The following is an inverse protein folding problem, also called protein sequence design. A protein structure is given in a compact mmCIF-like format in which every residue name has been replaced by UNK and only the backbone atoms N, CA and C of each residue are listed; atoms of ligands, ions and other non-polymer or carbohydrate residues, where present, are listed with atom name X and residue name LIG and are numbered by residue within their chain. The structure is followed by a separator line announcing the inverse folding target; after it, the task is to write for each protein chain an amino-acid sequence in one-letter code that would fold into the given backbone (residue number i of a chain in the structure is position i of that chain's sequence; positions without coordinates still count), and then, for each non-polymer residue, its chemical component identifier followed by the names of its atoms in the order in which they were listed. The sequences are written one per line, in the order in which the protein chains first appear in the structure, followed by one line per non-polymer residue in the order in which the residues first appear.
data_IF_840087389839
#
_entry.id   IF_840087389839
#
_cell.length_a   1.000
_cell.length_b   1.000
_cell.length_c   1.000
_cell.angle_alpha   90.00
_cell.angle_beta   90.00
_cell.angle_gamma   90.00
#
_symmetry.space_group_name_H-M   'P 1'
#
loop_
_entity.id
_entity.type
_entity.pdbx_description
1 polymer ?
#
# COMPACT_ATOMS: atom_id res chain seq x y z
N UNK A 1 23.94 -6.18 34.70
CA UNK A 1 23.03 -6.69 33.73
C UNK A 1 23.65 -5.98 32.75
N UNK A 2 24.32 -6.11 31.45
CA UNK A 2 24.89 -5.40 30.45
C UNK A 2 23.44 -4.37 29.43
N UNK A 3 23.69 -3.61 29.91
CA UNK A 3 22.79 -2.28 29.04
C UNK A 3 22.88 -2.80 27.56
N UNK A 4 23.42 -3.76 26.94
CA UNK A 4 23.41 -3.59 25.18
C UNK A 4 22.05 -4.40 24.75
N UNK A 5 21.72 -5.17 25.36
CA UNK A 5 20.85 -6.73 25.14
C UNK A 5 19.72 -5.91 24.58
N UNK A 6 19.04 -6.23 23.84
CA UNK A 6 17.94 -6.25 22.57
C UNK A 6 17.08 -6.84 22.90
N UNK A 7 15.97 -6.94 22.82
CA UNK A 7 14.51 -7.88 23.02
C UNK A 7 13.22 -7.67 22.07
N UNK A 8 12.75 -8.41 21.56
CA UNK A 8 11.37 -8.61 21.27
C UNK A 8 10.40 -7.53 21.85
N UNK A 9 9.71 -6.03 21.69
CA UNK A 9 9.03 -5.21 22.63
C UNK A 9 7.56 -6.32 23.08
N UNK A 10 7.59 -7.05 22.36
CA UNK A 10 6.22 -7.79 22.58
C UNK A 10 6.15 -9.20 23.40
N UNK A 11 7.60 -10.10 22.78
CA UNK A 11 7.07 -10.98 23.58
C UNK A 11 8.59 -11.50 24.12
N UNK A 12 9.40 -10.32 24.69
CA UNK A 12 10.90 -10.20 25.64
C UNK A 12 11.41 -11.08 25.07
N UNK A 13 11.68 -12.29 23.58
CA UNK A 13 12.82 -13.23 23.37
C UNK A 13 14.13 -11.74 23.12
N UNK A 14 15.10 -12.93 23.77
CA UNK A 14 16.33 -11.54 23.33
C UNK A 14 17.39 -11.94 22.21
N UNK A 15 17.83 -10.94 21.48
CA UNK A 15 19.04 -11.03 20.29
C UNK A 15 19.19 -12.36 20.49
N UNK A 16 19.84 -12.55 21.71
CA UNK A 16 20.48 -13.64 21.25
C UNK A 16 19.90 -15.00 21.31
N UNK A 17 18.73 -15.29 21.41
CA UNK A 17 18.02 -16.31 21.07
C UNK A 17 17.22 -16.29 19.67
N UNK A 18 17.21 -15.10 19.14
CA UNK A 18 16.72 -15.24 18.15
C UNK A 18 16.53 -13.69 17.21
N UNK A 19 16.94 -13.55 15.83
CA UNK A 19 17.44 -12.66 14.74
C UNK A 19 16.13 -11.66 15.29
N UNK A 20 16.46 -10.57 15.59
CA UNK A 20 15.41 -9.50 15.85
C UNK A 20 15.09 -8.12 14.41
N UNK A 21 14.41 -7.85 14.09
CA UNK A 21 13.93 -6.77 13.07
C UNK A 21 13.00 -5.60 13.72
N UNK A 22 14.08 -4.45 13.44
CA UNK A 22 13.74 -2.82 13.52
C UNK A 22 12.21 -2.70 13.57
N UNK A 23 11.78 -2.29 13.70
CA UNK A 23 10.32 -1.36 13.08
C UNK A 23 11.00 -0.37 11.77
N UNK A 24 10.23 -0.87 10.64
CA UNK A 24 10.61 0.22 9.61
C UNK A 24 10.51 0.90 9.17
N UNK A 25 9.47 1.62 10.23
CA UNK A 25 9.23 3.47 9.89
C UNK A 25 10.42 3.99 11.11
N UNK A 26 10.41 3.59 12.35
CA UNK A 26 11.42 4.61 13.71
C UNK A 26 12.89 4.09 13.59
N UNK A 27 12.90 2.89 12.89
CA UNK A 27 13.78 2.05 13.62
C UNK A 27 14.41 1.75 14.98
N UNK A 28 13.43 2.51 15.82
CA UNK A 28 13.98 2.68 17.30
C UNK A 28 13.37 1.38 17.88
N UNK A 29 12.37 0.58 17.80
CA UNK A 29 12.10 -0.58 18.24
C UNK A 29 12.08 -2.16 17.74
N UNK A 30 12.49 -3.06 18.62
CA UNK A 30 12.69 -4.69 17.91
C UNK A 30 11.89 -5.59 18.30
N UNK A 31 11.48 -6.14 17.33
CA UNK A 31 10.59 -7.63 16.73
C UNK A 31 11.62 -8.53 16.56
N UNK A 32 10.91 -9.72 17.02
CA UNK A 32 11.15 -10.88 16.23
C UNK A 32 10.22 -11.28 15.38
N UNK A 33 9.03 -10.98 14.88
CA UNK A 33 8.39 -11.25 13.98
C UNK A 33 7.48 -9.76 13.32
N UNK A 34 6.95 -9.88 12.29
CA UNK A 34 5.80 -9.08 11.84
C UNK A 34 4.59 -9.21 12.93
N UNK A 35 3.91 -10.22 13.44
CA UNK A 35 3.07 -10.64 14.27
C UNK A 35 3.56 -9.97 15.89
N UNK A 36 4.52 -9.68 16.20
CA UNK A 36 5.39 -8.99 17.75
C UNK A 36 4.90 -8.14 17.04
N UNK A 37 5.19 -7.55 16.18
CA UNK A 37 4.94 -5.89 15.35
C UNK A 37 3.75 -5.39 15.74
N UNK A 38 2.80 -6.07 14.69
CA UNK A 38 1.34 -5.89 15.34
C UNK A 38 0.24 -6.14 16.62
N UNK A 39 1.41 -7.14 17.75
CA UNK A 39 0.74 -7.43 18.65
C UNK A 39 0.98 -5.88 19.57
N UNK A 40 2.02 -5.28 19.53
CA UNK A 40 2.57 -4.03 20.18
C UNK A 40 2.12 -2.60 19.48
N UNK A 41 1.56 -2.69 18.16
CA UNK A 41 1.37 -1.47 17.39
C UNK A 41 0.30 -0.52 18.31
N UNK A 42 -0.72 -1.06 18.85
CA UNK A 42 -1.69 0.25 19.54
C UNK A 42 -0.90 0.73 20.71
N UNK A 43 0.55 -0.07 21.45
CA UNK A 43 1.18 1.05 22.16
C UNK A 43 2.07 1.72 21.29
N UNK A 44 2.74 1.07 20.51
CA UNK A 44 4.29 1.35 19.30
C UNK A 44 4.04 2.74 19.50
N UNK A 45 2.98 2.76 18.61
CA UNK A 45 2.44 4.14 17.06
C UNK A 45 2.25 5.06 17.73
N UNK A 46 1.61 5.34 18.92
CA UNK A 46 1.56 6.78 20.00
C UNK A 46 3.31 6.89 19.44
N UNK A 47 4.41 6.55 19.75
CA UNK A 47 6.08 6.86 20.29
C UNK A 47 6.96 6.48 18.84
N UNK A 48 5.96 5.76 17.48
CA UNK A 48 6.53 5.65 16.02
C UNK A 48 6.63 7.09 15.49
N UNK A 49 6.09 7.64 15.66
CA UNK A 49 6.13 8.65 14.59
C UNK A 49 7.49 9.85 15.11
N UNK A 50 8.35 9.67 16.37
CA UNK A 50 8.60 10.36 17.08
C UNK A 50 10.58 10.54 17.12
N UNK A 51 10.97 9.78 16.07
CA UNK A 51 12.35 9.45 15.94
C UNK A 51 12.76 9.51 14.51
N UNK A 52 12.96 10.77 14.20
CA UNK A 52 13.96 10.79 12.76
C UNK A 52 15.36 11.04 13.66
N UNK A 53 15.93 10.42 14.42
CA UNK A 53 17.10 10.71 14.36
C UNK A 53 18.01 10.20 13.55
N UNK A 54 18.21 10.78 12.76
CA UNK A 54 19.79 12.00 12.08
C UNK A 54 21.02 10.45 12.23
N UNK A 55 20.72 10.00 10.76
CA UNK A 55 22.33 10.12 9.87
C UNK A 55 22.07 10.47 8.40
N UNK A 56 23.03 11.59 8.50
CA UNK A 56 23.03 12.18 7.50
C UNK A 56 23.64 11.47 5.92
N UNK A 57 23.51 11.60 5.16
CA UNK A 57 23.22 11.54 3.37
C UNK A 57 22.78 9.96 3.02
N UNK A 58 21.43 10.35 2.09
CA UNK A 58 20.83 10.01 1.48
C UNK A 58 19.87 10.87 0.85
N UNK A 59 19.70 11.09 -0.27
CA UNK A 59 18.95 12.20 -1.27
C UNK A 59 17.83 12.20 -1.13
N UNK A 60 16.94 13.21 -0.86
CA UNK A 60 15.78 13.64 -0.48
C UNK A 60 14.63 12.74 -0.97
N UNK A 61 14.52 11.55 -0.37
CA UNK A 61 13.21 11.30 -0.42
C UNK A 61 12.02 11.64 0.27
N UNK A 62 11.71 12.36 -0.85
CA UNK A 62 10.15 12.93 -0.41
C UNK A 62 8.96 12.36 -0.03
N UNK A 63 8.71 11.92 1.78
CA UNK A 63 7.92 11.82 2.34
C UNK A 63 6.69 13.25 2.11
N UNK A 64 6.15 13.48 1.13
CA UNK A 64 5.24 14.61 0.60
C UNK A 64 3.55 14.46 1.63
N UNK A 65 4.12 15.05 2.47
CA UNK A 65 2.51 15.37 2.95
C UNK A 65 2.29 15.80 2.41
N UNK A 66 0.75 15.35 1.60
CA UNK A 66 0.25 16.39 0.87
C UNK A 66 -0.99 17.43 0.79
N UNK A 67 -1.29 17.77 2.13
CA UNK A 67 -2.00 19.01 2.66
C UNK A 67 -1.83 20.08 2.28
N UNK A 68 -0.10 20.16 2.33
CA UNK A 68 0.67 21.73 2.42
C UNK A 68 1.22 22.23 0.63
N UNK A 69 0.93 21.47 -0.07
CA UNK A 69 1.45 21.88 -1.23
C UNK A 69 0.76 22.69 -2.54
N UNK A 70 1.25 24.11 -2.90
CA UNK A 70 0.74 24.69 -3.48
C UNK A 70 0.18 24.12 -4.94
N UNK A 71 -0.99 24.90 -5.76
CA UNK A 71 -1.54 24.50 -6.52
C UNK A 71 -1.25 24.36 -8.13
N UNK A 72 0.14 24.55 -7.75
CA UNK A 72 1.10 24.06 -9.28
C UNK A 72 1.33 22.43 -9.02
N UNK A 73 1.37 21.74 -8.02
CA UNK A 73 1.38 20.50 -8.22
C UNK A 73 0.01 19.82 -7.94
N UNK A 74 -1.21 20.09 -8.13
CA UNK A 74 -2.36 19.56 -8.52
C UNK A 74 -2.22 19.11 -10.14
N UNK A 75 -1.47 20.37 -11.27
CA UNK A 75 -1.85 20.18 -12.13
C UNK A 75 -0.57 19.26 -12.44
N UNK A 76 0.51 19.37 -11.52
CA UNK A 76 1.58 17.90 -12.09
C UNK A 76 0.92 16.57 -11.80
N UNK A 77 0.13 16.32 -10.50
CA UNK A 77 -0.91 15.07 -10.38
C UNK A 77 -1.61 14.78 -11.24
N UNK A 78 -2.14 15.81 -12.08
CA UNK A 78 -3.56 15.22 -13.22
C UNK A 78 -2.59 15.14 -14.50
N UNK A 79 -1.69 15.30 -14.16
CA UNK A 79 -0.37 15.02 -15.69
C UNK A 79 0.06 13.54 -15.27
N UNK A 80 0.32 13.01 -14.21
CA UNK A 80 0.69 11.63 -13.80
C UNK A 80 -0.48 10.69 -13.79
N UNK A 81 -1.54 11.01 -13.14
CA UNK A 81 -3.03 9.95 -13.28
C UNK A 81 -4.14 11.07 -13.45
N UNK A 82 -3.94 11.12 -14.61
CA UNK A 82 -5.52 12.09 -15.29
C UNK A 82 -6.85 11.09 -15.41
N UNK A 83 -7.88 11.73 -15.53
CA UNK A 83 -9.19 11.47 -15.19
C UNK A 83 -9.83 10.05 -15.02
N UNK A 84 -9.54 9.70 -16.48
CA UNK A 84 -9.68 8.95 -17.74
C UNK A 84 -8.31 7.51 -17.74
N UNK A 85 -7.65 8.02 -16.51
CA UNK A 85 -6.17 7.22 -16.89
C UNK A 85 -6.26 5.44 -17.38
N UNK A 86 -7.01 4.71 -16.85
CA UNK A 86 -7.43 3.21 -16.93
C UNK A 86 -7.78 3.72 -18.48
N UNK A 87 -8.05 4.47 -19.48
CA UNK A 87 -9.16 4.60 -20.81
C UNK A 87 -7.80 4.65 -21.91
N UNK A 88 -6.95 5.07 -21.51
CA UNK A 88 -5.40 4.64 -22.43
C UNK A 88 -4.79 3.25 -22.81
N UNK A 89 -5.46 2.37 -21.52
CA UNK A 89 -4.77 0.72 -21.90
C UNK A 89 -5.43 -0.05 -22.35
N UNK A 90 -4.52 -1.21 -22.80
CA UNK A 90 -5.45 -1.99 -23.38
C UNK A 90 -6.21 -3.18 -22.14
N UNK A 91 -7.36 -3.92 -21.99
CA UNK A 91 -8.20 -4.30 -21.23
C UNK A 91 -7.82 -4.90 -20.21
N UNK A 92 -6.76 -5.90 -20.66
CA UNK A 92 -5.27 -6.47 -19.94
C UNK A 92 -4.98 -6.01 -18.34
N UNK A 93 -4.42 -4.96 -18.99
CA UNK A 93 -3.37 -3.93 -18.95
C UNK A 93 -4.07 -2.92 -17.75
N UNK A 94 -5.61 -2.55 -18.31
CA UNK A 94 -6.11 -2.11 -17.34
C UNK A 94 -6.88 -2.39 -16.20
N UNK A 95 -7.16 -4.12 -16.34
CA UNK A 95 -7.23 -5.09 -15.41
C UNK A 95 -6.04 -4.94 -14.51
N UNK A 96 -5.09 -5.82 -14.78
CA UNK A 96 -3.59 -5.52 -13.74
C UNK A 96 -4.01 -4.24 -12.57
N UNK A 97 -3.60 -3.34 -13.47
CA UNK A 97 -3.61 -1.67 -13.00
C UNK A 97 -4.54 -1.71 -12.10
N UNK A 98 -6.02 -1.93 -11.85
CA UNK A 98 -7.43 -1.73 -10.98
C UNK A 98 -7.07 -3.00 -10.14
N UNK A 99 -6.12 -3.86 -10.38
CA UNK A 99 -6.13 -5.29 -9.20
C UNK A 99 -4.93 -4.40 -8.54
N UNK A 100 -3.84 -4.28 -8.96
CA UNK A 100 -2.80 -3.62 -8.41
C UNK A 100 -2.56 -2.67 -7.21
N UNK A 101 -3.47 -1.33 -7.80
CA UNK A 101 -3.92 -0.55 -7.31
C UNK A 101 -4.39 -0.85 -6.27
N UNK A 102 -5.62 -1.68 -6.09
CA UNK A 102 -6.51 -2.19 -4.81
C UNK A 102 -4.81 -2.80 -3.70
N UNK A 103 -4.36 -3.89 -4.31
CA UNK A 103 -3.27 -4.62 -3.90
C UNK A 103 -1.99 -3.68 -2.86
N UNK A 104 -1.43 -2.20 -3.61
CA UNK A 104 -1.23 -1.22 -3.05
C UNK A 104 -1.51 -0.77 -1.79
N UNK A 105 -2.87 -0.41 -2.48
CA UNK A 105 -4.18 0.40 -1.21
C UNK A 105 -4.11 -0.68 0.11
N UNK A 106 -4.11 -1.98 -0.11
CA UNK A 106 -4.47 -2.50 1.05
C UNK A 106 -3.11 -2.30 2.01
N UNK A 107 -1.75 -2.45 1.18
CA UNK A 107 -0.44 -2.58 1.78
C UNK A 107 -0.24 -1.56 2.57
N UNK A 108 -0.65 -0.36 1.97
CA UNK A 108 -0.21 0.75 2.68
C UNK A 108 -1.31 1.27 4.03
N UNK A 109 -2.87 0.96 3.53
CA UNK A 109 -3.66 1.01 4.75
C UNK A 109 -3.29 0.14 6.05
N UNK A 110 -2.54 -1.11 5.39
CA UNK A 110 -1.88 -2.12 6.88
C UNK A 110 -0.82 -1.32 6.99
N UNK A 111 -0.23 -0.76 6.83
CA UNK A 111 1.28 -0.31 7.38
C UNK A 111 1.20 0.94 7.51
N UNK A 112 0.36 1.96 7.50
CA UNK A 112 0.28 3.30 7.83
C UNK A 112 -0.69 3.38 8.75
N UNK A 113 -1.63 2.69 8.51
CA UNK A 113 -3.15 2.91 9.39
C UNK A 113 -3.24 2.17 10.44
N UNK A 114 -2.62 1.14 9.94
CA UNK A 114 -3.13 -0.65 10.53
C UNK A 114 -4.53 -1.28 10.37
N UNK A 115 -5.02 -0.96 9.12
CA UNK A 115 -6.77 -1.39 9.18
C UNK A 115 -6.25 -2.72 8.68
N UNK A 116 -7.17 -3.52 8.32
CA UNK A 116 -6.95 -4.93 8.17
C UNK A 116 -8.13 -5.11 7.92
N UNK A 117 -7.79 -5.17 6.31
CA UNK A 117 -8.65 -5.37 5.24
C UNK A 117 -8.37 -6.46 3.82
N UNK A 118 -9.07 -6.84 3.18
CA UNK A 118 -8.37 -7.88 2.20
C UNK A 118 -7.52 -9.43 2.66
N UNK A 119 -6.72 -9.50 2.01
CA UNK A 119 -5.34 -9.69 2.59
C UNK A 119 -5.37 -10.26 4.02
N UNK A 120 -5.40 -9.11 4.72
CA UNK A 120 -5.23 -8.49 6.21
C UNK A 120 -6.28 -9.03 6.75
N UNK A 121 -7.70 -9.74 6.39
CA UNK A 121 -8.62 -9.52 7.51
C UNK A 121 -8.65 -11.10 8.10
N UNK A 122 -8.21 -11.93 7.45
CA UNK A 122 -8.37 -13.25 7.59
C UNK A 122 -9.69 -13.90 6.82
N UNK A 123 -10.53 -13.19 5.94
CA UNK A 123 -11.43 -13.47 5.11
C UNK A 123 -10.44 -13.39 3.48
N UNK A 124 -11.58 -14.26 2.67
CA UNK A 124 -11.61 -13.83 1.10
C UNK A 124 -11.33 -12.39 0.70
N UNK A 125 -9.77 -11.93 0.21
CA UNK A 125 -9.68 -10.58 -0.27
C UNK A 125 -10.33 -10.42 -1.55
N UNK A 126 -11.06 -11.39 -1.63
CA UNK A 126 -11.85 -11.06 -3.33
C UNK A 126 -13.16 -10.50 -3.11
N UNK A 127 -13.82 -10.49 -1.72
CA UNK A 127 -14.91 -9.25 -1.50
C UNK A 127 -14.72 -8.26 -1.20
N UNK A 128 -13.39 -8.03 -0.55
CA UNK A 128 -13.24 -6.57 -0.65
C UNK A 128 -12.68 -5.60 -1.39
N UNK A 129 -12.01 -6.63 -2.53
CA UNK A 129 -12.00 -5.92 -3.93
C UNK A 129 -13.30 -5.80 -4.49
N UNK A 130 -14.23 -6.57 -4.24
CA UNK A 130 -15.64 -6.29 -5.13
C UNK A 130 -16.27 -4.85 -4.46
N UNK A 131 -16.22 -4.60 -3.42
CA UNK A 131 -16.70 -3.41 -3.12
C UNK A 131 -15.91 -2.37 -3.33
N UNK A 132 -14.52 -2.56 -3.41
CA UNK A 132 -13.63 -1.85 -4.02
C UNK A 132 -13.90 -1.56 -6.14
N UNK A 133 -14.22 -2.25 -6.66
CA UNK A 133 -14.83 -2.46 -7.96
C UNK A 133 -16.15 -1.38 -7.73
N UNK A 134 -17.18 -1.75 -6.98
CA UNK A 134 -18.36 -0.98 -6.55
C UNK A 134 -18.37 0.73 -6.76
N UNK A 135 -17.42 0.50 -5.60
CA UNK A 135 -16.66 2.04 -5.63
C UNK A 135 -15.95 2.81 -7.07
N UNK A 136 -15.66 2.21 -7.74
CA UNK A 136 -14.62 2.76 -9.15
C UNK A 136 -16.09 2.58 -10.03
N UNK A 137 -17.10 1.67 -9.90
CA UNK A 137 -18.15 2.16 -10.68
C UNK A 137 -19.16 3.14 -10.71
N UNK A 138 -18.74 3.64 -9.66
CA UNK A 138 -19.47 4.93 -9.32
C UNK A 138 -18.93 5.92 -9.46
N UNK A 139 -17.59 6.11 -9.87
CA UNK A 139 -16.61 7.51 -9.87
C UNK A 139 -16.70 7.51 -11.62
N UNK A 140 -17.25 8.28 -12.19
CA UNK A 140 -17.30 9.16 -13.33
C UNK A 140 -16.14 9.18 -13.75
N UNK A 141 -15.70 8.80 -15.30
CA UNK A 141 -14.52 9.17 -16.12
C UNK A 141 -13.27 7.79 -15.52
N UNK A 142 -13.14 6.90 -14.51
CA UNK A 142 -12.48 6.03 -14.08
C UNK A 142 -12.21 5.15 -14.68
N UNK A 143 -13.60 4.30 -14.77
CA UNK A 143 -13.32 3.02 -15.76
C UNK A 143 -13.60 2.88 -17.28
N UNK A 144 -13.27 2.65 -18.09
CA UNK A 144 -12.97 2.49 -19.11
C UNK A 144 -14.56 2.70 -19.94
N UNK A 145 -14.75 2.83 -21.04
CA UNK A 145 -15.74 2.59 -21.97
C UNK A 145 -16.36 1.45 -22.16
N UNK A 146 -15.51 0.47 -22.41
CA UNK A 146 -15.58 -0.63 -22.99
C UNK A 146 -15.86 -1.57 -21.28
N UNK A 147 -16.06 -1.48 -20.19
CA UNK A 147 -16.08 -1.57 -18.82
C UNK A 147 -18.11 -2.25 -18.98
N UNK A 148 -18.06 -3.17 -18.51
CA UNK A 148 -19.21 -3.88 -17.95
C UNK A 148 -19.63 -4.56 -16.78
N UNK A 149 -20.56 -5.29 -16.78
CA UNK A 149 -20.63 -6.53 -15.58
C UNK A 149 -19.97 -7.84 -16.16
N UNK A 150 -20.03 -8.29 -17.27
CA UNK A 150 -19.34 -8.99 -17.99
C UNK A 150 -17.39 -8.84 -17.79
N UNK A 151 -17.28 -7.69 -17.52
CA UNK A 151 -15.74 -7.25 -17.56
C UNK A 151 -15.34 -7.38 -16.13
N UNK A 152 -16.52 -6.94 -15.49
CA UNK A 152 -15.34 -6.68 -13.77
C UNK A 152 -15.77 -8.35 -13.50
N UNK A 153 -16.34 -9.46 -14.07
CA UNK A 153 -16.29 -10.96 -13.90
C UNK A 153 -14.55 -11.15 -14.30
N UNK A 154 -14.47 -11.02 -15.68
CA UNK A 154 -13.42 -11.16 -16.00
C UNK A 154 -11.97 -10.98 -15.34
N UNK A 155 -12.49 -9.40 -15.05
CA UNK A 155 -11.30 -8.66 -13.92
C UNK A 155 -11.41 -9.64 -12.67
N UNK A 156 -12.51 -9.72 -11.60
CA UNK A 156 -12.51 -10.65 -10.64
C UNK A 156 -11.58 -11.85 -11.08
N UNK A 157 -11.81 -12.68 -11.68
CA UNK A 157 -11.23 -13.89 -12.01
C UNK A 157 -9.76 -13.88 -11.85
N UNK A 158 -8.88 -12.89 -12.89
CA UNK A 158 -7.76 -12.45 -13.27
C UNK A 158 -7.35 -12.46 -12.10
N UNK A 159 -7.69 -11.48 -10.82
CA UNK A 159 -7.50 -11.37 -9.82
C UNK A 159 -7.08 -12.64 -8.48
N UNK A 160 -7.55 -13.73 -9.00
CA UNK A 160 -7.42 -15.20 -8.08
C UNK A 160 -6.61 -15.97 -8.43
N UNK A 161 -5.71 -15.85 -9.30
CA UNK A 161 -5.04 -17.28 -10.08
C UNK A 161 -3.66 -16.93 -9.82
N UNK A 162 -3.08 -17.98 -9.27
CA UNK A 162 -2.42 -18.94 -8.48
C UNK A 162 -0.73 -19.00 -9.87
N UNK A 163 -1.06 -17.88 -10.79
CA UNK A 163 0.10 -17.60 -11.61
C UNK A 163 0.29 -16.44 -12.19
N UNK A 164 -0.37 -15.44 -11.61
CA UNK A 164 -0.69 -14.14 -11.86
C UNK A 164 0.29 -13.12 -11.22
N UNK A 165 1.18 -12.11 -11.79
CA UNK A 165 1.46 -11.19 -10.79
C UNK A 165 0.97 -10.39 -9.93
N UNK A 166 -0.31 -10.08 -10.48
CA UNK A 166 -1.69 -9.35 -9.68
C UNK A 166 -2.30 -10.36 -8.98
N UNK A 167 -2.27 -10.69 -8.12
CA UNK A 167 -2.94 -11.68 -7.31
C UNK A 167 -3.20 -11.20 -6.16
N UNK A 168 -4.83 -10.81 -5.52
CA UNK A 168 -5.23 -10.43 -4.26
C UNK A 168 -4.81 -11.34 -2.77
N UNK A 169 -4.23 -12.67 -3.43
CA UNK A 169 -3.36 -13.66 -1.98
C UNK A 169 -1.95 -13.13 -1.74
N UNK A 170 -1.59 -12.18 -2.89
CA UNK A 170 -0.38 -11.44 -2.45
C UNK A 170 0.13 -10.44 -2.51
N UNK A 171 0.93 -10.08 -1.32
CA UNK A 171 0.88 -8.31 -1.12
C UNK A 171 2.07 -8.13 -1.48
N UNK A 172 2.46 -6.59 -2.12
CA UNK A 172 2.80 -5.66 -3.15
C UNK A 172 3.86 -4.79 -2.36
N UNK A 173 4.73 -4.89 -2.62
CA UNK A 173 5.73 -3.23 -1.89
C UNK A 173 6.04 -2.58 -3.32
N UNK A 174 6.62 -1.53 -2.96
CA UNK A 174 6.63 -0.35 -3.76
C UNK A 174 7.75 -0.87 -4.60
N UNK A 175 8.78 -1.33 -4.24
CA UNK A 175 10.08 -2.27 -5.20
C UNK A 175 9.10 -3.16 -6.34
N UNK A 176 8.70 -4.12 -5.45
CA UNK A 176 8.03 -4.63 -6.34
C UNK A 176 7.47 -4.19 -7.54
N UNK A 177 6.45 -3.50 -7.15
CA UNK A 177 5.54 -2.94 -8.60
C UNK A 177 6.79 -1.99 -9.50
N UNK A 178 7.87 -1.04 -9.32
CA UNK A 178 8.68 -0.23 -9.83
C UNK A 178 9.27 -1.72 -10.98
N UNK A 179 9.66 -2.84 -9.92
CA UNK A 179 10.19 -3.78 -11.24
C UNK A 179 9.75 -4.53 -11.72
N UNK A 180 8.15 -4.88 -11.88
CA UNK A 180 7.00 -4.94 -12.33
C UNK A 180 6.80 -4.60 -13.70
N UNK A 181 6.52 -3.47 -13.34
CA UNK A 181 6.22 -2.12 -14.44
C UNK A 181 7.18 -1.27 -15.23
N UNK A 182 8.35 -1.62 -14.65
CA UNK A 182 9.99 -0.88 -15.81
C UNK A 182 9.66 0.58 -15.37
N UNK A 183 8.48 1.05 -14.24
CA UNK A 183 7.82 2.77 -14.34
C UNK A 183 8.51 3.28 -12.72
N UNK A 184 9.71 3.59 -12.21
CA UNK A 184 9.86 4.31 -11.38
C UNK A 184 8.43 5.39 -10.39
N UNK A 185 7.38 5.88 -11.15
CA UNK A 185 6.57 6.17 -10.56
C UNK A 185 5.22 5.98 -10.76
N UNK A 186 5.30 4.62 -11.07
CA UNK A 186 4.04 3.09 -11.01
C UNK A 186 3.50 3.70 -9.57
N UNK A 187 4.18 3.21 -8.82
CA UNK A 187 3.63 2.87 -7.30
C UNK A 187 2.89 4.57 -6.79
N UNK A 188 3.29 5.62 -7.72
CA UNK A 188 2.15 6.91 -7.50
C UNK A 188 1.44 7.09 -8.33
N UNK A 189 1.61 6.32 -9.07
CA UNK A 189 -0.16 6.94 -10.22
C UNK A 189 -0.93 5.58 -9.46
N UNK A 190 -0.68 4.41 -9.01
CA UNK A 190 -1.72 3.38 -8.22
C UNK A 190 -2.01 3.90 -7.04
N UNK A 191 -1.23 4.71 -6.33
CA UNK A 191 -1.76 5.57 -5.36
C UNK A 191 -3.03 6.65 -5.22
N UNK A 192 -2.73 7.32 -6.78
CA UNK A 192 -3.19 8.41 -6.96
C UNK A 192 -4.65 7.85 -7.45
N UNK A 193 -4.73 6.55 -7.85
CA UNK A 193 -5.87 5.88 -8.82
C UNK A 193 -6.67 5.84 -7.38
N UNK A 194 -6.45 5.26 -6.96
CA UNK A 194 -6.64 4.46 -5.36
C UNK A 194 -7.15 5.48 -4.83
N UNK A 195 -6.84 6.80 -4.58
CA UNK A 195 -7.57 7.84 -3.70
C UNK A 195 -8.60 8.34 -4.82
N UNK A 196 -8.93 8.70 -5.69
CA UNK A 196 -9.73 8.91 -6.92
C UNK A 196 -10.62 7.67 -6.39
N UNK A 197 -11.04 6.32 -6.25
CA UNK A 197 -11.49 5.29 -6.23
C UNK A 197 -12.40 5.77 -4.72
N UNK A 198 -11.51 5.42 -3.51
CA UNK A 198 -12.01 5.73 -2.24
C UNK A 198 -12.58 6.86 -1.68
N UNK A 199 -12.02 8.33 -3.07
CA UNK A 199 -12.67 9.34 -2.52
C UNK A 199 -12.12 9.75 -1.30
N UNK A 200 -10.51 9.11 -0.74
CA UNK A 200 -10.16 9.54 0.41
C UNK A 200 -8.99 9.36 0.23
N UNK A 201 -7.59 10.03 1.08
CA UNK A 201 -6.88 9.94 1.07
C UNK A 201 -6.01 8.43 2.46
N UNK A 202 -5.18 7.87 2.55
CA UNK A 202 -4.61 6.97 3.15
C UNK A 202 -4.46 7.96 4.42
N UNK A 203 -5.46 7.38 6.09
CA UNK A 203 -5.23 8.18 7.32
C UNK A 203 -4.06 7.90 8.00
N UNK A 204 -3.71 8.85 8.26
CA UNK A 204 -2.21 8.78 8.89
C UNK A 204 -1.18 8.94 7.86
N UNK A 205 -0.78 9.59 6.78
CA UNK A 205 0.22 10.07 6.21
C UNK A 205 -0.21 11.75 6.37
#
# INVERSE_FOLDING_TARGET
MDPSQKACARCHNLQADIPLKRCAKCQNQWYCSRDCQKADWKAHKAFCASSQQSNAQREPHATTNFDAMPKVFGNFFKGICPDNYLHQFPKKDAFRQLIDCYRMRVEDDYNFAGDTRGLYNGDDPLADFQEFLDMAETRGGILPSWWSDGKRKECEESAVGTSNWSDLNAAVEKQDVIEHYGDPTMPMKLRLLAEKIYGKKIEGT
#
